data_IF_296515379456
#
_entry.id   IF_296515379456
#
_cell.length_a   1.000
_cell.length_b   1.000
_cell.length_c   1.000
_cell.angle_alpha   90.00
_cell.angle_beta   90.00
_cell.angle_gamma   90.00
#
_symmetry.space_group_name_H-M   'P 1'
#
loop_
_entity.id
_entity.type
_entity.pdbx_description
1 polymer ?
#
# COMPACT_ATOMS: atom_id res chain seq x y z
N UNK A 1 -42.57 -34.70 4.07
CA UNK A 1 -42.03 -35.63 5.41
C UNK A 1 -41.11 -35.99 4.83
N UNK A 2 -39.57 -35.79 5.85
CA UNK A 2 -38.31 -36.37 6.23
C UNK A 2 -37.53 -35.12 5.14
N UNK A 3 -36.94 -34.44 5.82
CA UNK A 3 -35.66 -33.68 6.13
C UNK A 3 -34.45 -34.53 5.53
N UNK A 4 -33.02 -34.26 5.04
CA UNK A 4 -31.81 -34.64 5.17
C UNK A 4 -31.06 -33.24 4.86
N UNK A 5 -30.49 -33.10 5.85
CA UNK A 5 -28.92 -32.66 6.08
C UNK A 5 -28.02 -32.61 5.15
N UNK A 6 -27.14 -31.94 4.27
CA UNK A 6 -26.04 -31.70 4.42
C UNK A 6 -25.77 -30.44 4.14
N UNK A 7 -24.85 -30.12 5.64
CA UNK A 7 -24.22 -29.11 6.41
C UNK A 7 -23.09 -29.13 5.51
N UNK A 8 -23.08 -28.47 4.39
CA UNK A 8 -21.99 -27.91 4.42
C UNK A 8 -20.90 -27.26 5.00
N UNK A 9 -19.76 -27.09 5.94
CA UNK A 9 -18.94 -26.87 6.82
C UNK A 9 -18.40 -25.54 5.88
N UNK A 10 -19.02 -24.56 5.55
CA UNK A 10 -18.35 -23.85 4.84
C UNK A 10 -17.21 -22.86 6.22
N UNK A 11 -16.00 -23.17 6.18
CA UNK A 11 -14.74 -23.04 6.48
C UNK A 11 -14.66 -21.64 6.64
N UNK A 12 -15.39 -20.67 6.74
CA UNK A 12 -15.50 -18.92 7.11
C UNK A 12 -13.99 -18.76 7.47
N UNK A 13 -13.35 -18.28 6.51
CA UNK A 13 -12.05 -18.13 6.37
C UNK A 13 -12.85 -16.60 6.99
N UNK A 14 -12.67 -16.19 8.19
CA UNK A 14 -12.55 -14.32 8.00
C UNK A 14 -11.80 -13.89 7.64
N UNK A 15 -11.72 -12.77 7.67
CA UNK A 15 -10.85 -11.73 7.14
C UNK A 15 -9.65 -11.58 7.86
N UNK A 16 -8.70 -12.38 7.92
CA UNK A 16 -7.41 -12.30 7.82
C UNK A 16 -6.82 -10.78 7.85
N UNK A 17 -6.86 -9.95 9.36
CA UNK A 17 -5.80 -8.62 8.91
C UNK A 17 -5.02 -9.28 8.88
N UNK A 18 -3.83 -8.19 7.88
CA UNK A 18 -2.84 -8.67 7.52
C UNK A 18 -1.89 -8.29 8.65
N UNK A 19 -0.84 -9.41 8.79
CA UNK A 19 -0.19 -9.92 9.73
C UNK A 19 0.48 -8.57 9.59
N UNK A 20 1.60 -8.15 10.52
CA UNK A 20 2.70 -7.27 10.51
C UNK A 20 3.66 -7.26 9.60
N UNK A 21 4.18 -8.93 9.13
CA UNK A 21 4.93 -9.15 8.60
C UNK A 21 4.74 -9.06 6.78
N UNK A 22 3.44 -9.25 6.82
CA UNK A 22 2.38 -8.84 5.14
C UNK A 22 2.21 -6.95 4.94
N UNK A 23 2.52 -6.31 5.91
CA UNK A 23 2.38 -4.96 5.70
C UNK A 23 3.68 -4.51 5.94
N UNK A 24 4.49 -5.07 6.43
CA UNK A 24 6.13 -4.44 6.25
C UNK A 24 6.46 -4.61 4.26
N UNK A 25 5.92 -6.03 4.08
CA UNK A 25 6.32 -6.33 2.66
C UNK A 25 5.77 -5.23 1.61
N UNK A 26 4.40 -5.17 2.28
CA UNK A 26 3.77 -4.21 1.23
C UNK A 26 4.19 -2.75 1.56
N UNK A 27 4.72 -2.11 2.43
CA UNK A 27 5.40 -1.05 2.37
C UNK A 27 7.16 -1.13 1.59
N UNK A 28 7.52 -1.98 1.65
CA UNK A 28 8.68 -2.18 1.21
C UNK A 28 8.31 -2.09 -0.91
N UNK A 29 7.41 -2.59 -0.95
CA UNK A 29 6.97 -2.99 -2.56
C UNK A 29 6.56 -1.26 -3.02
N UNK A 30 5.81 -0.78 -1.90
CA UNK A 30 5.38 0.75 -2.27
C UNK A 30 6.60 1.44 -2.32
N UNK A 31 7.63 1.31 -1.37
CA UNK A 31 8.94 2.35 -1.61
C UNK A 31 9.80 1.77 -2.73
N UNK A 32 9.69 0.90 -3.12
CA UNK A 32 10.28 0.12 -4.40
C UNK A 32 9.54 0.93 -5.80
N UNK A 33 7.91 0.74 -5.38
CA UNK A 33 7.29 1.60 -6.37
C UNK A 33 7.78 3.21 -6.13
N UNK A 34 7.92 3.84 -5.11
CA UNK A 34 8.64 5.20 -5.54
C UNK A 34 9.56 5.67 -6.26
N UNK A 35 10.36 4.84 -5.82
CA UNK A 35 11.88 4.93 -7.00
C UNK A 35 11.83 5.06 -8.00
N UNK A 36 10.64 4.15 -8.70
CA UNK A 36 10.88 4.04 -10.12
C UNK A 36 10.01 5.43 -10.62
N UNK A 37 9.25 6.26 -9.57
CA UNK A 37 8.45 7.42 -10.46
C UNK A 37 9.45 8.48 -9.60
N UNK A 38 10.46 8.55 -9.20
CA UNK A 38 11.43 9.38 -9.36
C UNK A 38 12.42 8.99 -9.95
N UNK A 39 12.53 7.90 -10.86
CA UNK A 39 14.01 8.08 -11.82
C UNK A 39 12.59 8.22 -13.17
N UNK A 40 11.19 8.28 -13.29
CA UNK A 40 11.17 8.50 -14.35
C UNK A 40 10.63 10.06 -14.11
N UNK A 41 10.81 10.50 -13.33
CA UNK A 41 11.22 12.02 -13.28
C UNK A 41 12.21 12.68 -13.18
N UNK A 42 13.29 12.21 -13.63
CA UNK A 42 14.63 12.78 -13.46
C UNK A 42 15.33 12.18 -15.17
N UNK A 43 14.41 11.08 -15.20
CA UNK A 43 13.99 11.25 -16.98
C UNK A 43 13.33 11.99 -17.87
N UNK A 44 12.35 12.78 -17.23
CA UNK A 44 11.25 14.08 -17.76
C UNK A 44 12.68 15.34 -17.63
N UNK A 45 13.24 15.76 -16.71
CA UNK A 45 14.15 16.66 -16.48
C UNK A 45 15.25 16.55 -17.32
N UNK A 46 16.05 15.59 -17.61
CA UNK A 46 17.14 15.10 -18.64
C UNK A 46 15.91 15.49 -20.30
N UNK A 47 15.09 15.05 -20.31
CA UNK A 47 14.54 15.44 -21.69
C UNK A 47 13.77 16.80 -22.26
N UNK A 48 13.69 17.52 -20.48
CA UNK A 48 13.46 19.29 -21.13
C UNK A 48 14.43 19.82 -20.77
N UNK A 49 15.75 19.46 -19.96
CA UNK A 49 17.08 19.86 -20.53
C UNK A 49 17.67 19.55 -21.59
N UNK A 50 17.37 18.77 -21.94
CA UNK A 50 18.01 18.63 -24.01
C UNK A 50 17.90 19.89 -24.78
N UNK A 51 18.91 21.46 -24.26
CA UNK A 51 19.56 22.11 -24.73
C UNK A 51 20.94 21.96 -25.01
N UNK A 52 21.19 21.60 -26.06
CA UNK A 52 22.44 21.54 -27.37
C UNK A 52 21.94 21.30 -28.17
N UNK A 53 22.22 22.65 -29.36
CA UNK A 53 21.30 22.95 -30.83
C UNK A 53 22.98 23.00 -31.42
N UNK A 54 23.29 21.68 -31.46
CA UNK A 54 24.88 21.42 -32.04
C UNK A 54 24.92 19.76 -32.39
N UNK A 55 24.27 19.86 -33.67
CA UNK A 55 24.56 18.78 -34.79
C UNK A 55 23.62 17.78 -35.27
N UNK A 56 22.76 17.55 -34.43
CA UNK A 56 21.24 16.40 -34.99
C UNK A 56 19.97 16.99 -34.70
N UNK A 57 19.32 16.62 -35.21
CA UNK A 57 18.15 17.03 -35.68
C UNK A 57 17.09 16.14 -34.52
N UNK A 58 17.46 17.07 -32.92
CA UNK A 58 17.31 16.71 -31.93
C UNK A 58 16.10 17.58 -31.78
N UNK A 59 14.56 15.86 -32.45
CA UNK A 59 13.31 16.51 -31.84
C UNK A 59 13.04 17.17 -30.48
N UNK A 60 12.56 18.55 -30.10
CA UNK A 60 12.10 18.19 -28.53
C UNK A 60 10.61 17.86 -28.62
N UNK A 61 10.97 17.63 -27.42
CA UNK A 61 9.34 16.91 -27.33
C UNK A 61 8.22 18.06 -27.12
N UNK A 62 7.18 17.55 -27.75
CA UNK A 62 6.10 18.15 -28.02
C UNK A 62 5.48 18.82 -26.66
N UNK A 63 4.81 19.88 -26.58
CA UNK A 63 4.37 20.73 -25.15
C UNK A 63 2.99 19.52 -24.89
N UNK A 64 2.21 18.90 -25.96
CA UNK A 64 1.13 17.60 -25.75
C UNK A 64 1.57 16.26 -25.41
N UNK A 65 3.07 15.97 -25.50
CA UNK A 65 3.52 14.75 -25.16
C UNK A 65 4.16 14.92 -23.70
N UNK A 66 4.38 16.17 -23.13
CA UNK A 66 5.02 16.75 -21.94
C UNK A 66 3.95 16.67 -21.33
N UNK A 67 2.62 16.99 -22.03
CA UNK A 67 1.28 17.16 -20.70
C UNK A 67 0.10 15.59 -20.57
N UNK A 68 0.99 14.80 -22.06
CA UNK A 68 0.37 13.53 -21.70
C UNK A 68 1.01 12.47 -20.80
N UNK A 69 2.42 12.52 -20.62
CA UNK A 69 3.45 12.17 -19.79
C UNK A 69 3.26 12.54 -18.13
N UNK A 70 2.93 14.26 -18.03
CA UNK A 70 2.73 14.26 -16.95
C UNK A 70 1.74 14.28 -16.40
N UNK A 71 0.47 13.57 -16.96
CA UNK A 71 -0.70 13.06 -16.79
C UNK A 71 -0.54 12.23 -15.69
N UNK A 72 0.20 10.75 -16.99
CA UNK A 72 0.53 9.82 -16.62
C UNK A 72 0.68 9.31 -15.04
N UNK A 73 2.02 10.24 -14.91
CA UNK A 73 2.85 10.20 -13.69
C UNK A 73 2.00 10.71 -12.65
N UNK A 74 1.01 12.18 -13.00
CA UNK A 74 -0.03 12.21 -11.72
C UNK A 74 -0.88 11.30 -11.41
N UNK A 75 -1.13 10.56 -12.13
CA UNK A 75 -2.27 8.94 -11.72
C UNK A 75 -1.53 8.26 -11.14
N UNK A 76 -0.31 7.85 -11.84
CA UNK A 76 0.96 7.04 -10.78
C UNK A 76 0.62 7.34 -9.66
N UNK A 77 1.14 8.56 -8.96
CA UNK A 77 1.42 9.75 -7.98
C UNK A 77 0.26 9.48 -7.41
N UNK A 78 -0.94 9.79 -7.50
CA UNK A 78 -2.42 9.35 -6.80
C UNK A 78 -2.08 8.09 -6.13
N UNK A 79 -2.34 7.18 -7.04
CA UNK A 79 -2.68 5.64 -6.66
C UNK A 79 -1.94 5.65 -5.90
N UNK A 80 -0.14 5.50 -5.44
CA UNK A 80 0.64 4.91 -4.36
C UNK A 80 0.23 5.86 -2.95
N UNK A 81 -0.56 7.56 -3.12
CA UNK A 81 -0.55 8.06 -2.18
C UNK A 81 -1.33 7.40 -1.84
N UNK A 82 -2.65 6.81 -2.33
CA UNK A 82 -3.82 6.34 -1.93
C UNK A 82 -3.10 4.24 -0.89
N UNK A 83 -2.40 4.28 -1.41
CA UNK A 83 -2.01 3.05 -1.38
C UNK A 83 -0.99 2.90 0.26
N UNK A 84 -0.25 3.77 0.41
CA UNK A 84 0.45 4.13 1.44
C UNK A 84 -0.43 4.44 2.91
N UNK A 85 -1.11 5.44 2.17
CA UNK A 85 -2.49 5.93 3.15
C UNK A 85 -3.25 4.74 3.85
N UNK A 86 -3.70 3.67 2.58
CA UNK A 86 -3.90 2.31 3.19
C UNK A 86 -3.37 1.86 3.89
N UNK A 87 -1.96 1.54 3.50
CA UNK A 87 -1.04 0.89 4.46
C UNK A 87 -0.69 1.44 5.50
N UNK A 88 -0.77 2.52 6.21
CA UNK A 88 -0.36 3.05 7.52
C UNK A 88 -1.73 3.18 7.75
N UNK A 89 -2.87 3.18 7.38
CA UNK A 89 -4.30 2.84 8.25
C UNK A 89 -4.19 1.57 8.64
N UNK A 90 -3.58 0.39 8.22
CA UNK A 90 -3.66 -0.93 8.72
C UNK A 90 -2.63 -1.18 9.32
N UNK A 91 -1.29 -0.55 9.01
CA UNK A 91 -0.43 -0.40 10.58
C UNK A 91 -1.22 -0.02 11.95
N UNK A 92 -1.83 0.64 11.39
CA UNK A 92 -2.49 1.95 13.00
C UNK A 92 -3.42 0.62 14.07
N UNK A 93 -4.75 0.41 12.93
CA UNK A 93 -5.03 -0.82 13.23
C UNK A 93 -4.50 -1.83 14.22
N UNK A 94 -3.95 -2.35 13.26
CA UNK A 94 -3.18 -3.74 13.97
C UNK A 94 -2.48 -3.04 14.95
N UNK A 95 -1.76 -2.13 14.95
CA UNK A 95 -1.26 -1.63 16.54
C UNK A 95 -2.34 -1.45 17.63
N UNK A 96 -3.47 -1.04 17.50
CA UNK A 96 -4.57 -1.00 18.34
C UNK A 96 -4.99 -2.24 18.94
N UNK A 97 -5.10 -3.19 17.66
CA UNK A 97 -5.62 -4.59 17.82
C UNK A 97 -4.63 -5.42 19.01
N UNK A 98 -3.40 -5.12 18.69
CA UNK A 98 -2.65 -5.46 19.45
C UNK A 98 -2.19 -5.41 20.92
N UNK A 99 -2.42 -3.42 21.16
CA UNK A 99 -2.61 -3.37 22.22
C UNK A 99 -3.65 -3.22 23.14
N UNK A 100 -5.04 -3.79 22.48
CA UNK A 100 -6.26 -4.50 23.28
C UNK A 100 -6.11 -5.50 23.75
N UNK A 101 -5.51 -6.40 23.02
CA UNK A 101 -5.23 -7.65 23.47
C UNK A 101 -4.29 -7.75 25.10
N UNK A 102 -3.26 -7.60 24.97
CA UNK A 102 -2.77 -6.66 25.74
C UNK A 102 -3.18 -6.52 27.12
N UNK A 103 -4.08 -5.28 27.07
CA UNK A 103 -4.92 -4.98 28.16
C UNK A 103 -5.76 -5.76 28.89
N UNK A 104 -6.53 -6.88 28.26
CA UNK A 104 -7.43 -7.78 28.34
C UNK A 104 -6.74 -8.89 29.27
N UNK A 105 -5.64 -9.31 28.88
CA UNK A 105 -4.64 -10.31 29.93
C UNK A 105 -4.22 -9.63 31.17
N UNK A 106 -4.34 -8.20 31.38
CA UNK A 106 -4.02 -7.90 32.20
C UNK A 106 -5.18 -7.75 33.91
N UNK A 107 -6.56 -7.70 33.22
CA UNK A 107 -7.87 -8.41 34.08
C UNK A 107 -8.03 -9.64 34.62
N UNK A 108 -7.58 -10.67 33.97
CA UNK A 108 -8.01 -11.97 34.29
C UNK A 108 -7.53 -12.67 35.64
N UNK A 109 -6.43 -12.24 36.46
CA UNK A 109 -5.21 -12.45 37.62
C UNK A 109 -5.85 -12.43 39.19
N UNK A 110 -7.02 -11.95 39.41
CA UNK A 110 -7.88 -12.04 40.55
C UNK A 110 -8.47 -13.49 40.92
N UNK A 111 -7.72 -14.56 40.94
CA UNK A 111 -8.45 -15.50 41.56
C UNK A 111 -9.16 -15.53 42.87
N UNK A 112 -10.39 -15.65 43.57
CA UNK A 112 -10.73 -15.31 45.21
C UNK A 112 -10.15 -16.02 45.82
N UNK A 113 -8.70 -16.15 46.94
CA UNK A 113 -8.68 -16.88 47.69
C UNK A 113 -9.97 -17.10 48.51
N UNK A 114 -9.53 -18.65 48.45
CA UNK A 114 -10.92 -19.47 49.29
C UNK A 114 -10.37 -19.45 50.86
N UNK A 115 -10.75 -19.16 52.44
CA UNK A 115 -10.73 -19.91 53.08
C UNK A 115 -11.46 -19.02 54.09
#
# INVERSE_FOLDING_TARGET
MAESASTSAQSRAGPTSPTLDTLALQTCDDAENLNEILRAYTAFEKLIETGAPNDSEVLAPTRSELSALLGLLNEALVARIDAVNAAAGDMRRALMALQGSSNSNSSNSNLPSAT
#
